data_IF_512345844884
#
_entry.id   IF_512345844884
#
_cell.length_a   1.000
_cell.length_b   1.000
_cell.length_c   1.000
_cell.angle_alpha   90.00
_cell.angle_beta   90.00
_cell.angle_gamma   90.00
#
_symmetry.space_group_name_H-M   'P 1'
#
loop_
_entity.id
_entity.type
_entity.pdbx_description
1 polymer ?
#
# COMPACT_ATOMS: atom_id res chain seq x y z
N UNK A 1 5.06 2.52 29.42
CA UNK A 1 5.60 2.84 28.93
C UNK A 1 4.95 2.51 27.52
N UNK A 2 4.46 3.50 26.53
CA UNK A 2 4.12 2.76 25.34
C UNK A 2 4.69 2.05 24.49
N UNK A 3 4.83 0.45 24.55
CA UNK A 3 5.55 0.21 23.42
C UNK A 3 5.79 0.01 22.06
N UNK A 4 6.45 0.46 21.35
CA UNK A 4 6.69 0.41 19.82
C UNK A 4 6.16 -0.78 18.76
N UNK A 5 4.83 -0.18 17.91
CA UNK A 5 4.65 -1.13 16.71
C UNK A 5 5.23 -1.53 16.07
N UNK A 6 5.94 -2.39 15.70
CA UNK A 6 6.79 -2.84 14.52
C UNK A 6 6.56 -3.70 13.55
N UNK A 7 6.24 -3.16 12.26
CA UNK A 7 5.88 -3.62 10.97
C UNK A 7 6.99 -4.36 10.51
N UNK A 8 7.27 -5.78 10.11
CA UNK A 8 7.97 -6.27 9.65
C UNK A 8 7.48 -6.37 7.92
N UNK A 9 8.73 -5.42 7.03
CA UNK A 9 8.46 -5.72 5.85
C UNK A 9 8.18 -7.00 4.56
N UNK A 10 7.37 -7.94 4.10
CA UNK A 10 7.48 -9.01 3.78
C UNK A 10 7.71 -8.14 1.65
N UNK A 11 7.06 -7.45 1.93
CA UNK A 11 6.96 -7.05 0.45
C UNK A 11 6.73 -7.19 -1.12
N UNK A 12 7.64 -7.68 -1.73
CA UNK A 12 7.26 -9.14 -2.59
C UNK A 12 8.09 -9.94 -2.95
N UNK A 13 9.05 -9.78 -1.33
CA UNK A 13 9.93 -11.04 -1.32
C UNK A 13 9.72 -12.15 -1.64
N UNK A 14 8.16 -12.72 -1.28
CA UNK A 14 7.59 -14.28 -1.37
C UNK A 14 8.19 -14.73 -3.09
N UNK A 15 8.11 -13.08 -4.39
CA UNK A 15 8.85 -14.11 -4.92
C UNK A 15 8.15 -14.56 -5.68
N UNK A 16 6.62 -14.37 -5.72
CA UNK A 16 5.60 -15.94 -6.20
C UNK A 16 5.66 -16.90 -6.20
N UNK A 17 5.99 -17.29 -4.86
CA UNK A 17 6.55 -18.74 -4.08
C UNK A 17 4.87 -18.22 -2.89
N UNK A 18 3.90 -19.22 -3.41
CA UNK A 18 3.04 -19.67 -2.04
C UNK A 18 3.68 -20.38 -0.67
N UNK A 19 4.57 -20.67 -0.60
CA UNK A 19 5.41 -21.10 0.78
C UNK A 19 6.23 -20.34 1.28
N UNK A 20 6.67 -19.79 0.13
CA UNK A 20 7.96 -18.54 1.03
C UNK A 20 6.87 -17.61 1.63
N UNK A 21 5.94 -17.16 1.20
CA UNK A 21 4.69 -16.11 1.58
C UNK A 21 4.60 -16.23 2.91
N UNK A 22 4.93 -17.80 3.08
CA UNK A 22 4.06 -18.52 4.38
C UNK A 22 5.43 -18.26 5.90
N UNK A 23 6.45 -18.41 5.24
CA UNK A 23 8.01 -18.81 5.47
C UNK A 23 8.43 -17.23 5.97
N UNK A 24 8.08 -16.27 5.72
CA UNK A 24 8.09 -14.58 5.98
C UNK A 24 7.27 -14.52 7.18
N UNK A 25 5.75 -14.90 7.13
CA UNK A 25 5.39 -14.58 8.31
C UNK A 25 6.07 -15.38 9.38
N UNK A 26 6.17 -16.64 9.41
CA UNK A 26 6.97 -17.53 10.30
C UNK A 26 8.16 -16.77 10.82
N UNK A 27 9.29 -15.73 9.69
CA UNK A 27 10.35 -14.77 10.25
C UNK A 27 9.82 -13.72 10.89
N UNK A 28 8.58 -13.12 10.52
CA UNK A 28 8.03 -11.94 10.99
C UNK A 28 7.71 -12.15 12.52
N UNK A 29 7.13 -12.82 12.70
CA UNK A 29 6.55 -13.40 13.74
C UNK A 29 7.81 -14.42 15.18
N UNK A 30 8.84 -14.54 14.55
CA UNK A 30 10.48 -15.33 15.46
C UNK A 30 11.31 -13.81 15.59
N UNK A 31 11.11 -12.92 14.50
CA UNK A 31 11.62 -11.52 14.75
C UNK A 31 10.71 -10.68 15.81
N UNK A 32 9.53 -11.16 16.58
CA UNK A 32 8.84 -10.37 17.32
C UNK A 32 8.56 -9.20 17.08
N UNK A 33 7.87 -8.99 15.38
CA UNK A 33 7.03 -8.20 15.40
C UNK A 33 5.80 -7.94 15.27
N UNK A 34 4.96 -6.95 15.57
CA UNK A 34 3.66 -6.59 15.54
C UNK A 34 2.75 -7.17 14.36
N UNK A 35 3.30 -6.72 13.07
CA UNK A 35 2.93 -7.10 11.92
C UNK A 35 3.60 -7.04 10.88
N UNK A 36 2.98 -8.06 10.09
CA UNK A 36 3.76 -8.31 8.85
C UNK A 36 2.68 -7.69 7.76
N UNK A 37 3.47 -7.08 7.02
CA UNK A 37 3.08 -6.22 5.61
C UNK A 37 3.92 -7.19 4.23
N UNK A 38 2.73 -7.08 3.67
CA UNK A 38 2.81 -7.77 1.82
C UNK A 38 2.09 -6.18 0.98
N UNK A 39 2.63 -6.08 0.03
CA UNK A 39 2.28 -5.68 -1.41
C UNK A 39 0.83 -5.97 -2.52
N UNK A 40 0.14 -5.64 -2.32
CA UNK A 40 -0.94 -5.83 -3.42
C UNK A 40 -1.21 -4.91 -4.58
N UNK A 41 -1.38 -5.42 -5.98
CA UNK A 41 -1.52 -4.68 -6.95
C UNK A 41 -1.62 -5.48 -7.86
N UNK A 42 -2.35 -4.99 -8.92
CA UNK A 42 -2.56 -5.67 -10.33
C UNK A 42 -1.55 -5.12 -11.55
N UNK A 43 -0.78 -5.93 -12.03
CA UNK A 43 0.27 -5.38 -12.65
C UNK A 43 -0.32 -4.23 -13.71
N UNK A 44 -1.68 -4.53 -14.38
CA UNK A 44 -2.37 -3.94 -15.57
C UNK A 44 -2.76 -2.75 -15.05
N UNK A 45 -3.08 -2.13 -14.17
CA UNK A 45 -3.56 -1.30 -13.27
C UNK A 45 -2.33 -0.69 -12.64
N UNK A 46 -0.61 -0.84 -12.97
CA UNK A 46 0.48 -0.32 -12.13
C UNK A 46 1.75 0.18 -13.56
N UNK A 47 1.44 -0.30 -13.89
CA UNK A 47 2.56 -0.33 -14.91
C UNK A 47 2.34 -0.82 -16.63
N UNK A 48 2.88 0.03 -17.34
CA UNK A 48 2.30 0.30 -19.11
C UNK A 48 3.37 -1.23 -19.58
N UNK A 49 3.02 -1.90 -19.91
CA UNK A 49 3.71 -3.08 -20.78
C UNK A 49 4.88 -2.55 -22.28
N UNK A 50 5.23 -1.82 -22.49
CA UNK A 50 6.33 -0.81 -22.73
C UNK A 50 7.25 0.19 -21.54
N UNK A 51 7.21 -0.04 -20.27
CA UNK A 51 7.72 0.45 -19.29
C UNK A 51 9.26 0.12 -18.82
N UNK A 52 10.58 0.91 -19.29
CA UNK A 52 11.34 0.49 -19.57
C UNK A 52 12.01 0.07 -17.59
N UNK A 53 13.04 -0.69 -17.46
CA UNK A 53 12.81 -1.11 -15.81
C UNK A 53 13.93 0.58 -15.25
N UNK A 54 13.90 0.49 -14.17
CA UNK A 54 14.66 1.53 -13.78
C UNK A 54 16.39 0.77 -13.48
N UNK A 55 17.13 1.73 -13.51
CA UNK A 55 18.69 1.08 -13.53
C UNK A 55 19.33 -0.07 -12.76
N UNK A 56 18.46 0.40 -11.32
CA UNK A 56 18.75 -0.25 -10.38
C UNK A 56 18.07 -2.13 -10.42
N UNK A 57 17.54 -2.01 -11.04
CA UNK A 57 17.15 -3.16 -11.21
C UNK A 57 16.81 -4.29 -12.69
N UNK A 58 17.77 -4.00 -12.91
CA UNK A 58 18.87 -4.04 -14.51
C UNK A 58 20.14 -5.22 -14.11
N UNK A 59 20.58 -4.58 -12.87
CA UNK A 59 21.76 -5.49 -11.76
C UNK A 59 20.98 -6.66 -11.11
N UNK A 60 19.70 -6.65 -10.71
CA UNK A 60 19.11 -8.41 -10.22
C UNK A 60 18.37 -9.05 -11.16
N UNK A 61 18.31 -8.94 -12.12
CA UNK A 61 16.70 -9.14 -12.86
C UNK A 61 17.62 -9.41 -14.65
N UNK A 62 16.30 -10.23 -15.19
CA UNK A 62 17.45 -10.59 -16.39
C UNK A 62 17.12 -9.29 -17.62
N UNK A 63 18.25 -8.74 -18.58
CA UNK A 63 17.79 -7.59 -19.29
C UNK A 63 17.17 -7.39 -20.73
N UNK A 64 16.69 -8.76 -20.62
CA UNK A 64 15.40 -8.88 -21.61
C UNK A 64 13.99 -9.16 -21.39
N UNK A 65 13.74 -8.88 -19.81
CA UNK A 65 12.38 -8.87 -19.28
C UNK A 65 11.85 -7.82 -19.10
N UNK A 66 10.57 -7.70 -19.53
CA UNK A 66 10.50 -6.01 -19.16
C UNK A 66 9.78 -5.85 -17.94
N UNK A 67 9.82 -4.64 -17.36
CA UNK A 67 9.04 -3.99 -16.12
C UNK A 67 7.95 -4.67 -15.82
N UNK A 68 7.08 -4.44 -16.67
CA UNK A 68 5.97 -5.74 -16.72
C UNK A 68 5.98 -6.66 -16.09
N UNK A 69 6.92 -7.59 -16.85
CA UNK A 69 7.03 -8.92 -16.83
C UNK A 69 7.79 -9.80 -15.31
N UNK A 70 8.56 -8.83 -14.81
CA UNK A 70 8.99 -8.51 -13.66
C UNK A 70 8.14 -8.19 -13.11
N UNK A 71 7.20 -7.24 -12.54
CA UNK A 71 6.14 -7.09 -11.83
C UNK A 71 5.31 -7.99 -11.52
N UNK A 72 5.00 -8.48 -12.63
CA UNK A 72 3.55 -9.57 -13.21
C UNK A 72 3.89 -11.32 -12.08
N UNK A 73 5.32 -11.23 -11.98
CA UNK A 73 5.83 -12.51 -11.03
C UNK A 73 5.86 -12.42 -9.41
N UNK A 74 5.49 -10.90 -9.79
CA UNK A 74 5.77 -10.64 -7.92
C UNK A 74 4.10 -10.33 -7.79
N UNK A 75 3.22 -10.27 -8.14
CA UNK A 75 1.78 -10.47 -8.16
C UNK A 75 1.84 -11.44 -6.68
N UNK A 76 1.13 -10.47 -5.51
CA UNK A 76 -0.02 -11.60 -4.71
C UNK A 76 -1.32 -11.98 -5.01
N UNK A 77 -1.80 -13.23 -5.20
CA UNK A 77 -2.64 -13.52 -5.70
C UNK A 77 -3.86 -13.45 -4.56
N UNK A 78 -4.60 -13.04 -5.14
CA UNK A 78 -6.14 -12.55 -3.90
C UNK A 78 -6.92 -13.61 -3.33
N UNK A 79 -6.49 -14.81 -3.65
CA UNK A 79 -6.72 -16.01 -2.85
C UNK A 79 -5.47 -16.23 -1.98
N UNK A 80 -4.47 -15.68 -1.90
CA UNK A 80 -3.29 -16.41 -0.81
C UNK A 80 -3.75 -14.94 0.16
N UNK A 81 -4.40 -13.71 0.02
CA UNK A 81 -4.38 -13.04 0.83
C UNK A 81 -5.30 -13.50 2.16
N UNK A 82 -6.41 -14.24 1.66
CA UNK A 82 -7.06 -15.03 3.02
C UNK A 82 -6.61 -16.11 4.03
N UNK A 83 -5.80 -17.12 3.10
CA UNK A 83 -4.44 -17.64 3.64
C UNK A 83 -3.91 -16.85 4.57
N UNK A 84 -3.14 -16.17 4.25
CA UNK A 84 -2.42 -15.04 4.84
C UNK A 84 -2.51 -14.59 6.34
N UNK A 85 -3.97 -14.00 5.76
CA UNK A 85 -4.96 -13.33 6.95
C UNK A 85 -5.09 -14.57 7.82
N UNK A 86 -5.67 -15.83 7.41
CA UNK A 86 -5.86 -16.62 8.73
C UNK A 86 -4.61 -17.24 9.15
N UNK A 87 -3.65 -16.99 8.70
CA UNK A 87 -2.22 -18.33 9.33
C UNK A 87 -1.49 -16.64 10.41
N UNK A 88 -1.72 -15.39 9.81
CA UNK A 88 -1.41 -14.43 10.39
C UNK A 88 -2.00 -14.37 11.80
N UNK A 89 -2.96 -14.73 11.83
CA UNK A 89 -4.41 -14.17 12.85
C UNK A 89 -4.09 -15.78 13.82
N UNK A 90 -3.82 -16.98 13.26
CA UNK A 90 -3.11 -18.13 13.77
C UNK A 90 -2.07 -17.51 14.78
N UNK A 91 -0.70 -17.64 14.18
CA UNK A 91 0.36 -17.03 14.84
C UNK A 91 0.40 -15.76 15.53
N UNK A 92 -0.77 -14.78 15.59
CA UNK A 92 -1.04 -13.80 16.61
C UNK A 92 0.18 -12.97 16.33
N UNK A 93 0.19 -12.34 14.93
CA UNK A 93 0.75 -11.35 14.35
C UNK A 93 -0.67 -10.20 13.64
N UNK A 94 -0.18 -9.31 13.11
CA UNK A 94 -1.34 -8.62 12.48
C UNK A 94 -0.92 -8.61 10.95
N UNK A 95 -1.89 -8.97 9.97
CA UNK A 95 -1.55 -8.87 8.63
C UNK A 95 -1.78 -7.32 8.16
N UNK A 96 -0.77 -7.03 7.37
CA UNK A 96 -1.41 -5.80 6.36
C UNK A 96 -0.81 -5.77 4.97
N UNK A 97 -1.30 -5.20 4.27
CA UNK A 97 -1.01 -4.88 2.90
C UNK A 97 -0.84 -3.75 2.41
N UNK A 98 -0.03 -3.21 1.51
CA UNK A 98 -0.24 -1.54 0.93
C UNK A 98 -0.44 -1.92 -0.61
N UNK A 99 -1.68 -1.34 -0.87
CA UNK A 99 -1.97 -1.17 -2.42
C UNK A 99 -1.20 -0.02 -3.20
N UNK A 100 -1.42 -0.46 -4.62
CA UNK A 100 -0.55 0.35 -5.74
C UNK A 100 -1.71 0.62 -6.73
N UNK A 101 -3.21 0.04 -6.19
CA UNK A 101 -4.15 0.42 -7.13
C UNK A 101 -5.82 0.18 -6.98
N UNK A 102 -6.61 0.78 -7.51
CA UNK A 102 -7.78 1.30 -6.64
C UNK A 102 -8.21 0.01 -6.36
N UNK A 103 -8.40 -0.96 -7.33
CA UNK A 103 -9.45 -2.37 -6.98
C UNK A 103 -8.61 -2.86 -5.74
N UNK A 104 -6.94 -3.07 -5.80
CA UNK A 104 -6.51 -3.80 -4.74
C UNK A 104 -6.76 -3.11 -3.26
N UNK A 105 -6.61 -1.69 -3.62
CA UNK A 105 -7.41 -0.89 -2.06
C UNK A 105 -8.96 -1.46 -1.62
N UNK A 106 -9.60 -1.55 -2.75
CA UNK A 106 -11.34 -1.73 -2.72
C UNK A 106 -11.03 -3.22 -1.96
N UNK A 107 -10.46 -4.41 -2.77
CA UNK A 107 -10.10 -5.72 -2.17
C UNK A 107 -9.70 -5.62 -0.44
N UNK A 108 -8.67 -4.94 -0.36
CA UNK A 108 -8.11 -5.05 0.71
C UNK A 108 -8.94 -4.68 2.10
N UNK A 109 -9.70 -3.47 1.73
CA UNK A 109 -10.69 -2.89 2.73
C UNK A 109 -11.86 -3.42 2.72
N UNK A 110 -12.24 -4.08 1.39
CA UNK A 110 -14.16 -4.60 1.43
C UNK A 110 -14.08 -5.74 1.87
N UNK A 111 -13.23 -7.02 1.36
CA UNK A 111 -13.02 -8.13 1.24
C UNK A 111 -12.41 -8.62 2.38
N UNK A 112 -10.61 -8.12 2.65
CA UNK A 112 -10.03 -8.53 3.61
C UNK A 112 -10.00 -7.75 5.06
N UNK A 113 -11.28 -7.09 4.99
CA UNK A 113 -11.17 -6.10 6.10
C UNK A 113 -9.98 -5.63 7.12
N UNK A 114 -9.12 -5.12 6.41
CA UNK A 114 -7.75 -4.23 6.68
C UNK A 114 -8.40 -3.04 7.76
N UNK A 115 -7.83 -2.72 8.80
CA UNK A 115 -8.12 -1.68 9.26
C UNK A 115 -7.43 -0.42 9.48
N UNK A 116 -6.40 -0.81 8.89
CA UNK A 116 -4.82 0.35 8.35
C UNK A 116 -4.36 0.39 6.82
N UNK A 117 -4.84 1.50 6.52
CA UNK A 117 -4.34 1.20 4.92
C UNK A 117 -3.20 2.26 4.91
N UNK A 118 -1.99 1.34 4.27
CA UNK A 118 -0.71 1.56 3.78
C UNK A 118 -0.65 2.63 2.49
N UNK A 119 -0.29 3.58 2.51
CA UNK A 119 -0.18 4.51 1.21
C UNK A 119 1.74 4.76 0.50
N UNK A 120 1.97 4.49 0.19
CA UNK A 120 3.30 4.23 -0.41
C UNK A 120 3.57 5.31 -0.34
N UNK A 121 5.24 5.48 -0.87
CA UNK A 121 6.10 7.15 -0.91
C UNK A 121 5.99 7.35 -2.51
N UNK A 122 5.69 6.38 -3.56
CA UNK A 122 5.50 6.00 -4.54
C UNK A 122 4.03 7.09 -5.27
N UNK A 123 3.13 6.90 -4.24
CA UNK A 123 2.21 7.26 -4.58
C UNK A 123 1.49 8.83 -3.57
N UNK A 124 2.55 9.53 -3.12
CA UNK A 124 2.45 10.50 -2.05
C UNK A 124 1.93 11.72 -3.10
N UNK A 125 2.08 11.97 -4.37
CA UNK A 125 1.76 12.89 -5.19
C UNK A 125 0.35 12.58 -5.88
N UNK A 126 0.01 11.09 -5.75
CA UNK A 126 -1.61 10.48 -6.52
C UNK A 126 -2.57 10.91 -6.19
N UNK A 127 -2.39 12.40 -6.15
CA UNK A 127 -4.19 13.08 -5.46
C UNK A 127 -5.13 12.36 -5.56
N UNK A 128 -5.64 11.79 -6.75
CA UNK A 128 -6.73 10.70 -6.78
C UNK A 128 -6.67 9.24 -6.11
N UNK A 129 -5.59 8.62 -5.96
CA UNK A 129 -5.59 7.73 -4.95
C UNK A 129 -5.60 7.96 -3.62
N UNK A 130 -4.85 8.90 -2.96
CA UNK A 130 -4.60 9.31 -1.87
C UNK A 130 -6.41 9.66 -1.65
N UNK A 131 -6.76 10.69 -2.49
CA UNK A 131 -8.50 10.81 -1.50
C UNK A 131 -9.34 9.66 -1.77
N UNK A 132 -9.33 8.41 -2.53
CA UNK A 132 -9.88 7.26 -2.31
C UNK A 132 -8.76 6.87 -1.41
N UNK A 133 -7.89 6.58 -0.56
CA UNK A 133 -7.67 5.89 0.39
C UNK A 133 -8.29 6.56 1.89
N UNK A 134 -8.17 8.24 1.65
CA UNK A 134 -8.78 8.86 2.89
C UNK A 134 -10.75 8.38 3.13
N UNK A 135 -11.15 8.33 1.63
CA UNK A 135 -12.82 8.36 1.80
C UNK A 135 -12.59 6.74 2.82
N UNK A 136 -12.75 5.87 2.71
CA UNK A 136 -11.98 4.60 3.45
C UNK A 136 -12.60 4.80 4.45
N UNK A 137 -12.38 5.92 5.14
CA UNK A 137 -12.10 6.06 6.57
C UNK A 137 -12.10 5.34 7.89
N UNK A 138 -10.65 4.36 6.75
CA UNK A 138 -9.73 3.67 8.09
C UNK A 138 -8.63 4.81 8.63
N UNK A 139 -7.25 3.96 9.62
CA UNK A 139 -6.46 4.26 9.96
C UNK A 139 -5.70 4.62 8.59
N UNK A 140 -4.55 5.59 8.76
CA UNK A 140 -3.74 5.49 7.56
C UNK A 140 -1.99 5.68 8.10
N UNK A 141 -1.23 5.03 7.09
CA UNK A 141 0.08 5.26 7.52
C UNK A 141 0.42 5.83 6.16
N UNK A 142 0.96 6.93 6.11
CA UNK A 142 1.56 7.43 5.18
C UNK A 142 3.40 7.47 4.90
N UNK A 143 3.76 7.28 3.49
CA UNK A 143 5.09 7.49 3.83
C UNK A 143 6.06 8.53 2.65
N UNK A 144 6.95 8.99 3.40
CA UNK A 144 6.80 10.57 2.39
C UNK A 144 8.70 10.23 2.01
N UNK A 145 8.95 9.13 1.43
CA UNK A 145 10.74 8.67 1.24
C UNK A 145 10.33 9.63 -0.11
N UNK A 146 11.29 10.72 -0.07
CA UNK A 146 11.90 11.15 -1.71
C UNK A 146 11.00 12.11 -1.99
N UNK A 147 9.85 12.48 -1.43
CA UNK A 147 8.91 13.65 -1.31
C UNK A 147 9.34 15.32 -0.62
N UNK A 148 9.40 16.29 -1.30
CA UNK A 148 9.56 17.36 -0.13
C UNK A 148 8.38 17.91 0.84
N UNK A 149 8.74 18.99 1.35
CA UNK A 149 7.62 19.07 2.42
C UNK A 149 6.12 20.07 1.65
N UNK A 150 6.56 20.27 0.33
CA UNK A 150 5.30 20.97 -0.10
C UNK A 150 4.48 20.12 -0.30
N UNK A 151 5.02 18.88 -1.13
CA UNK A 151 4.38 17.55 -1.81
C UNK A 151 3.65 16.94 -0.26
N UNK A 152 4.57 16.53 0.64
CA UNK A 152 3.78 16.25 2.30
C UNK A 152 2.24 17.32 2.47
N UNK A 153 2.86 18.38 2.30
CA UNK A 153 1.58 19.61 2.61
C UNK A 153 0.68 19.37 1.99
N UNK A 154 0.49 19.10 0.71
CA UNK A 154 -0.41 18.81 -0.35
C UNK A 154 -1.27 17.47 -0.39
N UNK A 155 -0.70 16.84 0.01
CA UNK A 155 -1.04 15.34 0.32
C UNK A 155 -1.53 15.55 1.55
N UNK A 156 -1.54 15.96 2.55
CA UNK A 156 -2.05 15.65 3.63
C UNK A 156 -3.63 16.48 4.02
N UNK A 157 -2.84 18.00 3.13
CA UNK A 157 -4.53 18.49 2.41
C UNK A 157 -6.04 17.71 1.67
N UNK A 158 -4.92 16.59 0.68
CA UNK A 158 -5.83 15.63 0.04
C UNK A 158 -6.88 14.84 1.35
N UNK A 159 -5.81 14.43 2.03
CA UNK A 159 -6.48 13.08 3.02
C UNK A 159 -7.23 13.99 3.83
N UNK A 160 -7.26 14.70 4.29
CA UNK A 160 -7.32 15.54 5.61
C UNK A 160 -9.53 15.80 4.79
N UNK A 161 -9.30 16.29 3.09
CA UNK A 161 -10.35 16.92 2.94
C UNK A 161 -11.65 15.25 2.37
N UNK A 162 -10.75 14.55 2.31
CA UNK A 162 -11.14 13.10 2.03
C UNK A 162 -11.83 12.66 3.05
N UNK A 163 -11.30 12.78 4.39
CA UNK A 163 -11.45 12.26 5.70
C UNK A 163 -12.84 12.91 6.25
N UNK A 164 -12.90 14.23 6.08
CA UNK A 164 -13.51 15.24 6.55
C UNK A 164 -14.80 15.12 5.55
N UNK A 165 -14.95 14.97 4.70
CA UNK A 165 -16.03 15.06 3.32
C UNK A 165 -16.43 13.38 2.64
N UNK A 166 -15.79 12.55 3.80
CA UNK A 166 -16.11 11.06 3.12
C UNK A 166 -17.53 10.68 2.57
N UNK A 167 -18.45 11.30 3.45
CA UNK A 167 -20.09 10.66 3.39
C UNK A 167 -20.87 11.74 2.07
N UNK A 168 -20.25 13.07 2.16
CA UNK A 168 -20.74 14.28 1.13
C UNK A 168 -19.53 15.12 0.23
N UNK A 169 -19.30 13.89 -0.56
CA UNK A 169 -18.06 14.48 -1.44
C UNK A 169 -19.09 15.06 -2.64
N UNK A 170 -18.91 16.60 -2.85
CA UNK A 170 -18.89 17.44 -4.34
C UNK A 170 -18.54 16.78 -5.48
N UNK A 171 -19.49 16.68 -6.52
CA UNK A 171 -18.84 16.17 -7.47
C UNK A 171 -17.73 16.87 -8.23
N UNK A 172 -17.14 18.31 -7.82
CA UNK A 172 -16.41 19.12 -8.13
C UNK A 172 -15.25 19.47 -6.75
N UNK A 173 -14.00 19.60 -6.77
CA UNK A 173 -13.62 19.94 -5.50
C UNK A 173 -12.14 20.35 -6.02
N UNK A 174 -11.25 21.77 -5.55
CA UNK A 174 -10.45 22.28 -5.99
C UNK A 174 -9.21 22.45 -5.74
N UNK A 175 -7.96 22.57 -5.89
CA UNK A 175 -6.93 22.69 -4.79
C UNK A 175 -7.51 24.04 -3.44
N UNK A 176 -8.38 24.44 -4.02
CA UNK A 176 -8.26 25.60 -2.77
C UNK A 176 -9.21 24.76 -1.22
N UNK A 177 -9.77 23.39 -1.73
CA UNK A 177 -10.73 22.95 -0.56
C UNK A 177 -10.03 21.90 -0.06
N UNK A 178 -8.67 21.57 -0.14
CA UNK A 178 -7.96 20.83 0.08
C UNK A 178 -7.23 22.13 1.01
N UNK A 179 -6.10 23.08 0.96
CA UNK A 179 -5.73 23.68 1.39
C UNK A 179 -6.57 24.39 2.88
N UNK A 180 -8.11 24.66 2.82
CA UNK A 180 -9.19 24.70 3.70
C UNK A 180 -9.11 23.84 4.45
N UNK A 181 -9.01 21.96 3.75
CA UNK A 181 -9.11 21.13 4.76
C UNK A 181 -7.90 20.83 5.46
N UNK A 182 -6.66 21.05 4.90
CA UNK A 182 -5.93 21.27 5.52
C UNK A 182 -5.25 21.59 6.70
N UNK A 183 -5.95 23.08 6.62
CA UNK A 183 -5.61 24.22 8.06
C UNK A 183 -7.26 23.71 8.83
N UNK A 184 -7.94 22.91 8.93
CA UNK A 184 -8.53 22.34 9.63
C UNK A 184 -8.34 21.43 10.68
N UNK A 185 -7.29 20.52 10.26
CA UNK A 185 -6.47 19.83 11.21
C UNK A 185 -5.95 20.51 12.52
#
# INVERSE_FOLDING_TARGET
MSSVFIIAEAGVNHNGDYGLAFELVDSAVSAGADAIKFQTFISEDVVTKSANKAVYQESTTSSSETQFDMIKKLELPYEWHFDLLRYCNKKGIKFLSTAFDKKSLDFLVDEIKIDVIKIPSGEITNAPFLLECAKKGKNLIVSTGMADMHEIEQALGIIAFGLLNNLNLKDKYSMSDFEQAYHSL
#
